data_IF_033375021905
#
_entry.id   IF_033375021905
#
_cell.length_a   1.000
_cell.length_b   1.000
_cell.length_c   1.000
_cell.angle_alpha   90.00
_cell.angle_beta   90.00
_cell.angle_gamma   90.00
#
_symmetry.space_group_name_H-M   'P 1'
#
loop_
_entity.id
_entity.type
_entity.pdbx_description
1 polymer ?
#
# COMPACT_ATOMS: atom_id res chain seq x y z
N UNK A 1 68.89 13.90 60.16
CA UNK A 1 69.05 14.90 58.96
C UNK A 1 68.28 14.07 57.90
N UNK A 2 67.39 14.41 57.60
CA UNK A 2 66.58 13.23 55.90
C UNK A 2 67.30 14.82 55.16
N UNK A 3 68.39 14.41 54.42
CA UNK A 3 68.57 15.13 53.40
C UNK A 3 67.66 14.85 52.36
N UNK A 4 66.92 15.55 51.73
CA UNK A 4 66.15 15.46 50.81
C UNK A 4 66.56 15.64 49.21
N UNK A 5 67.55 14.30 48.64
CA UNK A 5 67.83 14.35 47.44
C UNK A 5 67.06 15.30 46.38
N UNK A 6 67.83 16.30 45.80
CA UNK A 6 66.61 17.05 44.73
C UNK A 6 66.63 16.78 43.32
N UNK A 7 65.33 16.60 43.25
CA UNK A 7 64.51 15.34 41.97
C UNK A 7 65.39 15.53 41.04
N UNK A 8 66.25 14.64 40.30
CA UNK A 8 66.88 14.14 39.02
C UNK A 8 65.72 14.83 37.85
N UNK A 9 66.52 16.03 37.11
CA UNK A 9 65.75 16.16 35.91
C UNK A 9 65.38 14.94 34.88
N UNK A 10 66.07 13.83 35.22
CA UNK A 10 65.31 12.66 34.53
C UNK A 10 64.38 12.37 34.73
N UNK A 11 64.23 12.59 35.82
CA UNK A 11 62.58 11.77 36.57
C UNK A 11 61.27 12.42 36.01
N UNK A 12 61.59 13.34 35.38
CA UNK A 12 60.50 14.67 35.39
C UNK A 12 60.58 14.52 33.68
N UNK A 13 61.06 13.66 32.64
CA UNK A 13 61.43 13.51 31.72
C UNK A 13 60.13 12.49 31.56
N UNK A 14 60.87 11.63 32.50
CA UNK A 14 60.14 9.92 31.88
C UNK A 14 58.59 10.27 32.47
N UNK A 15 58.37 11.27 33.54
CA UNK A 15 56.93 11.40 33.73
C UNK A 15 56.04 11.87 32.36
N UNK A 16 56.77 13.14 31.60
CA UNK A 16 56.01 13.58 30.54
C UNK A 16 56.03 12.71 29.70
N UNK A 17 56.90 11.56 29.59
CA UNK A 17 56.67 10.58 28.46
C UNK A 17 55.76 9.73 28.59
N UNK A 18 55.20 9.42 29.84
CA UNK A 18 54.57 8.33 30.10
C UNK A 18 53.20 9.03 30.15
N UNK A 19 52.84 10.39 30.65
CA UNK A 19 52.00 11.08 30.11
C UNK A 19 51.14 11.21 28.54
N UNK A 20 52.36 11.05 27.93
CA UNK A 20 52.15 11.38 26.59
C UNK A 20 51.56 10.48 25.81
N UNK A 21 52.13 9.29 26.38
CA UNK A 21 51.60 7.84 26.41
C UNK A 21 49.96 7.17 25.98
N UNK A 22 50.01 7.95 27.43
CA UNK A 22 48.57 7.90 27.98
C UNK A 22 47.52 8.81 26.69
N UNK A 23 47.91 10.24 26.71
CA UNK A 23 47.42 10.67 26.17
C UNK A 23 47.19 9.78 24.50
N UNK A 24 48.19 10.04 24.17
CA UNK A 24 48.11 9.28 22.70
C UNK A 24 47.44 8.05 22.48
N UNK A 25 47.66 7.17 23.56
CA UNK A 25 46.37 6.08 23.66
C UNK A 25 45.59 6.04 23.29
N UNK A 26 44.79 6.94 24.33
CA UNK A 26 43.27 7.58 24.79
C UNK A 26 43.07 7.92 23.32
N UNK A 27 43.62 8.97 22.30
CA UNK A 27 43.11 9.47 21.42
C UNK A 27 43.00 8.70 20.26
N UNK A 28 43.99 7.71 20.39
CA UNK A 28 43.84 6.18 19.45
C UNK A 28 42.73 5.03 19.44
N UNK A 29 42.22 4.92 20.38
CA UNK A 29 40.70 4.42 20.79
C UNK A 29 39.81 4.68 20.60
N UNK A 30 39.26 6.09 20.52
CA UNK A 30 38.69 7.25 20.32
C UNK A 30 38.43 7.50 18.75
N UNK A 31 39.64 7.67 17.81
CA UNK A 31 39.25 7.54 16.83
C UNK A 31 39.12 6.16 16.07
N UNK A 32 39.32 5.23 16.65
CA UNK A 32 39.00 3.88 16.30
C UNK A 32 37.73 3.51 15.95
N UNK A 33 36.86 4.09 17.47
CA UNK A 33 35.86 3.62 17.82
C UNK A 33 34.87 4.67 16.64
N UNK A 34 35.54 6.27 16.39
CA UNK A 34 34.68 7.15 15.20
C UNK A 34 35.10 6.17 14.29
N UNK A 35 36.17 5.63 13.52
CA UNK A 35 35.94 4.83 12.16
C UNK A 35 35.05 3.85 12.17
N UNK A 36 34.71 3.12 13.36
CA UNK A 36 33.92 2.06 13.27
C UNK A 36 32.41 2.37 13.46
N UNK A 37 32.13 3.03 13.84
CA UNK A 37 31.02 3.74 13.80
C UNK A 37 30.39 4.49 12.31
N UNK A 38 31.47 5.16 11.74
CA UNK A 38 31.24 5.41 10.33
C UNK A 38 31.26 4.41 9.31
N UNK A 39 31.78 3.32 9.50
CA UNK A 39 31.45 2.59 8.68
C UNK A 39 30.69 1.55 9.01
N UNK A 40 30.12 1.36 10.09
CA UNK A 40 28.62 1.12 10.51
C UNK A 40 27.23 1.63 9.94
N UNK A 41 28.08 3.07 9.87
CA UNK A 41 26.83 3.73 9.35
C UNK A 41 26.89 4.05 7.66
N UNK A 42 27.83 3.97 6.96
CA UNK A 42 27.83 3.96 5.71
C UNK A 42 27.39 2.36 4.92
N UNK A 43 27.92 1.32 5.55
CA UNK A 43 27.62 0.35 5.38
C UNK A 43 25.74 -0.08 5.55
N UNK A 44 25.28 0.54 6.18
CA UNK A 44 23.62 0.48 6.25
C UNK A 44 22.99 1.64 5.71
N UNK A 45 23.40 2.94 4.51
CA UNK A 45 22.99 3.64 3.87
C UNK A 45 23.28 2.91 2.72
N UNK A 46 24.53 2.28 2.22
CA UNK A 46 24.13 1.60 0.86
C UNK A 46 23.72 0.18 1.53
N UNK A 47 23.58 -0.19 1.90
CA UNK A 47 22.35 -1.82 2.28
C UNK A 47 21.09 -1.13 2.04
N UNK A 48 20.64 -0.03 2.70
CA UNK A 48 19.32 0.55 1.96
C UNK A 48 19.55 0.80 0.61
N UNK A 49 20.36 1.62 0.03
CA UNK A 49 19.93 1.70 -1.23
C UNK A 49 20.50 0.81 -1.78
N UNK A 50 21.14 -0.24 -1.98
CA UNK A 50 20.93 -1.36 -2.41
C UNK A 50 19.76 -2.29 -2.42
N UNK A 51 18.98 -2.47 -1.05
CA UNK A 51 17.01 -3.00 -1.17
C UNK A 51 16.40 -2.07 -1.67
N UNK A 52 16.74 -0.34 -2.14
CA UNK A 52 15.79 0.27 -2.64
C UNK A 52 16.13 -0.02 -4.01
N UNK A 53 16.94 0.22 -4.50
CA UNK A 53 17.75 -0.14 -6.01
C UNK A 53 16.83 -1.48 -6.13
N UNK A 54 17.08 -2.63 -5.42
CA UNK A 54 16.29 -4.04 -5.83
C UNK A 54 14.75 -3.33 -6.43
N UNK A 55 14.15 -2.86 -5.45
CA UNK A 55 12.71 -2.64 -5.31
C UNK A 55 12.05 -1.73 -6.75
N UNK A 56 13.33 -0.64 -7.10
CA UNK A 56 13.10 -0.37 -8.44
C UNK A 56 13.40 -0.85 -9.53
N UNK A 57 13.43 -2.29 -9.62
CA UNK A 57 13.33 -2.95 -10.51
C UNK A 57 11.87 -4.08 -11.06
N UNK A 58 10.90 -3.08 -10.31
CA UNK A 58 9.56 -3.72 -10.45
C UNK A 58 8.82 -2.80 -11.10
N UNK A 59 8.50 -3.17 -12.56
CA UNK A 59 7.70 -1.89 -12.91
C UNK A 59 5.98 -2.62 -13.32
N UNK A 60 5.48 -1.57 -13.09
CA UNK A 60 3.45 -1.69 -13.21
C UNK A 60 3.29 -0.95 -14.61
N UNK A 61 2.78 -1.80 -15.23
CA UNK A 61 2.40 -1.13 -16.84
C UNK A 61 0.81 -1.03 -16.85
N UNK A 62 -0.14 -0.15 -16.55
CA UNK A 62 -1.36 -0.23 -17.31
C UNK A 62 -1.52 0.25 -18.87
N UNK A 63 -2.67 -0.55 -19.35
CA UNK A 63 -3.10 0.33 -20.71
C UNK A 63 -4.53 -0.31 -20.36
N UNK A 64 -5.14 1.27 -21.07
CA UNK A 64 -6.70 1.04 -21.06
C UNK A 64 -6.25 0.60 -22.70
N UNK A 65 -7.44 -0.28 -22.78
CA UNK A 65 -7.70 -0.54 -24.16
C UNK A 65 -9.20 -0.32 -24.14
N UNK A 66 -9.72 0.83 -25.32
CA UNK A 66 -11.07 0.93 -25.59
C UNK A 66 -11.62 -0.57 -26.42
N UNK A 67 -11.81 -1.06 -25.32
CA UNK A 67 -12.79 -1.98 -26.83
C UNK A 67 -14.03 -1.77 -27.35
N UNK A 68 -14.42 -1.52 -28.66
CA UNK A 68 -15.09 -1.69 -29.18
C UNK A 68 -16.56 -2.67 -28.66
N UNK A 69 -17.35 -2.02 -27.98
CA UNK A 69 -18.39 -2.67 -27.19
C UNK A 69 -18.80 -3.25 -28.58
N UNK A 70 -18.31 -4.21 -29.21
CA UNK A 70 -19.12 -4.60 -30.81
C UNK A 70 -20.05 -5.81 -30.40
N UNK A 71 -21.53 -5.60 -30.20
CA UNK A 71 -22.35 -6.12 -30.36
C UNK A 71 -22.83 -6.71 -31.49
N UNK A 72 -22.72 -7.90 -31.80
CA UNK A 72 -23.46 -8.60 -33.02
C UNK A 72 -24.83 -8.40 -32.76
N UNK A 73 -25.52 -7.40 -33.13
CA UNK A 73 -27.47 -7.37 -33.05
C UNK A 73 -27.59 -8.59 -33.98
N UNK A 74 -27.74 -9.55 -33.98
CA UNK A 74 -28.62 -10.38 -34.53
C UNK A 74 -29.87 -9.77 -34.27
N UNK A 75 -30.58 -9.06 -35.43
CA UNK A 75 -32.11 -9.32 -35.73
C UNK A 75 -32.49 -10.05 -36.35
N UNK A 76 -33.36 -10.59 -35.81
CA UNK A 76 -34.41 -11.83 -36.02
C UNK A 76 -34.98 -11.31 -37.20
N UNK A 77 -34.56 -10.70 -38.36
CA UNK A 77 -35.70 -10.68 -39.25
C UNK A 77 -36.37 -11.79 -39.93
N UNK A 78 -37.87 -12.01 -39.76
CA UNK A 78 -38.26 -13.39 -40.29
C UNK A 78 -38.36 -13.33 -41.39
N UNK A 79 -37.28 -12.67 -42.66
CA UNK A 79 -37.55 -13.02 -43.70
C UNK A 79 -36.04 -13.45 -44.44
N UNK A 80 -35.24 -14.21 -43.41
CA UNK A 80 -34.21 -14.97 -44.13
C UNK A 80 -33.11 -14.45 -44.92
N UNK A 81 -32.35 -13.42 -44.81
CA UNK A 81 -31.44 -12.28 -44.65
C UNK A 81 -30.56 -11.92 -44.09
N UNK A 82 -29.84 -12.84 -43.31
CA UNK A 82 -28.33 -12.45 -43.03
C UNK A 82 -27.60 -11.07 -42.91
N UNK A 83 -28.03 -10.09 -42.44
CA UNK A 83 -27.56 -8.65 -43.19
C UNK A 83 -26.43 -8.26 -41.95
N UNK A 84 -25.11 -8.68 -42.64
CA UNK A 84 -24.40 -8.20 -41.38
C UNK A 84 -23.59 -6.70 -41.71
N UNK A 85 -24.26 -5.46 -40.88
CA UNK A 85 -23.95 -4.40 -40.64
C UNK A 85 -23.14 -4.36 -39.47
N UNK A 86 -21.66 -4.54 -39.63
CA UNK A 86 -20.94 -3.91 -38.83
C UNK A 86 -21.08 -2.11 -39.23
N UNK A 87 -21.21 -1.53 -38.02
CA UNK A 87 -21.15 -0.30 -37.46
C UNK A 87 -20.54 0.32 -35.83
N UNK A 88 -20.02 0.86 -36.24
CA UNK A 88 -20.01 1.78 -35.07
C UNK A 88 -20.52 3.00 -33.97
N UNK A 89 -21.31 1.84 -33.19
CA UNK A 89 -22.20 2.97 -32.64
C UNK A 89 -21.27 2.64 -31.36
N UNK A 90 -21.25 4.44 -30.51
CA UNK A 90 -20.92 4.94 -29.15
C UNK A 90 -22.15 4.85 -28.36
N UNK A 91 -22.42 4.33 -27.47
CA UNK A 91 -23.15 4.02 -27.10
C UNK A 91 -23.65 5.24 -26.36
N UNK A 92 -24.96 5.74 -26.40
CA UNK A 92 -25.61 6.73 -25.18
C UNK A 92 -26.34 5.95 -24.32
N UNK A 93 -26.24 5.94 -23.04
CA UNK A 93 -27.15 5.32 -21.85
C UNK A 93 -26.63 3.70 -21.77
N UNK A 94 -25.76 2.77 -22.10
CA UNK A 94 -25.44 1.60 -21.14
C UNK A 94 -24.19 1.97 -20.28
N UNK A 95 -24.11 1.51 -19.57
CA UNK A 95 -22.66 1.93 -18.85
C UNK A 95 -21.65 0.82 -18.84
N UNK A 96 -20.64 1.79 -19.36
CA UNK A 96 -19.52 1.70 -19.84
C UNK A 96 -18.71 0.32 -18.93
N UNK A 97 -18.36 -0.46 -19.37
CA UNK A 97 -17.26 -1.42 -18.26
C UNK A 97 -16.02 -0.86 -19.19
N UNK A 98 -14.88 -0.01 -18.24
CA UNK A 98 -13.48 -0.18 -19.03
C UNK A 98 -13.07 -1.62 -18.60
N UNK A 99 -12.03 -2.19 -19.54
CA UNK A 99 -11.10 -2.82 -19.50
C UNK A 99 -9.89 -2.48 -19.40
N UNK A 100 -9.19 -3.09 -18.19
CA UNK A 100 -7.65 -2.83 -18.29
C UNK A 100 -6.80 -3.67 -18.16
N UNK A 101 -6.10 -3.53 -19.38
CA UNK A 101 -5.15 -4.52 -19.29
C UNK A 101 -4.19 -4.02 -18.43
N UNK A 102 -3.53 -4.81 -17.50
CA UNK A 102 -2.14 -4.93 -16.86
C UNK A 102 -1.08 -5.40 -17.23
N UNK A 103 0.24 -5.08 -16.70
CA UNK A 103 1.43 -5.91 -16.91
C UNK A 103 2.79 -5.91 -15.59
N UNK A 104 2.91 -6.66 -14.98
CA UNK A 104 4.09 -6.45 -13.78
C UNK A 104 5.17 -6.91 -14.20
N UNK A 105 6.50 -6.14 -14.23
CA UNK A 105 7.57 -7.44 -14.63
C UNK A 105 8.50 -7.27 -13.27
N UNK A 106 9.30 -8.07 -13.27
CA UNK A 106 10.14 -7.87 -11.90
C UNK A 106 11.50 -8.03 -12.98
N UNK A 107 12.21 -6.98 -12.77
CA UNK A 107 13.79 -6.84 -13.71
C UNK A 107 14.54 -7.56 -12.59
N UNK A 108 14.67 -7.72 -11.37
CA UNK A 108 15.69 -8.40 -10.80
C UNK A 108 15.92 -9.76 -10.55
N UNK A 109 16.95 -10.14 -9.88
CA UNK A 109 17.35 -11.83 -10.68
C UNK A 109 17.01 -12.63 -9.28
N UNK A 110 15.87 -11.88 -8.41
CA UNK A 110 15.41 -12.54 -7.35
C UNK A 110 14.45 -12.41 -7.46
N UNK A 111 13.62 -13.94 -6.55
CA UNK A 111 11.89 -13.87 -6.73
C UNK A 111 11.64 -12.78 -5.75
N UNK A 112 10.33 -12.51 -6.12
CA UNK A 112 9.39 -11.56 -4.95
C UNK A 112 8.22 -12.03 -5.01
N UNK A 113 8.04 -11.75 -2.93
CA UNK A 113 6.75 -12.84 -3.10
C UNK A 113 5.32 -12.03 -3.07
N UNK A 114 4.08 -13.03 -2.30
CA UNK A 114 3.32 -12.22 -1.83
C UNK A 114 2.88 -10.98 -2.30
N UNK A 115 2.89 -10.71 -3.70
CA UNK A 115 2.41 -9.56 -4.87
C UNK A 115 0.99 -9.22 -4.76
N UNK A 116 1.14 -8.17 -4.37
CA UNK A 116 -0.91 -7.73 -4.49
C UNK A 116 -0.67 -6.50 -5.30
N UNK A 117 -1.50 -6.72 -6.51
CA UNK A 117 -1.64 -5.85 -7.16
C UNK A 117 -3.13 -4.88 -7.18
N UNK A 118 -2.81 -3.92 -7.48
CA UNK A 118 -4.32 -2.93 -7.02
C UNK A 118 -4.28 -2.12 -8.80
N UNK A 119 -5.12 -1.79 -9.06
CA UNK A 119 -5.96 -0.57 -10.34
C UNK A 119 -6.32 0.31 -10.16
N UNK A 120 -5.66 1.46 -10.21
CA UNK A 120 -6.31 2.88 -9.70
C UNK A 120 -6.48 3.54 -11.08
N UNK A 121 -8.08 4.07 -10.98
CA UNK A 121 -8.15 5.06 -12.12
C UNK A 121 -7.93 6.54 -11.42
N UNK A 122 -7.04 7.52 -11.45
CA UNK A 122 -6.72 9.33 -10.93
C UNK A 122 -8.73 9.49 -10.98
N UNK A 123 -9.15 9.45 -11.78
CA UNK A 123 -10.73 10.14 -11.39
C UNK A 123 -11.68 9.55 -10.81
N UNK A 124 -11.56 8.27 -10.38
CA UNK A 124 -12.07 7.65 -9.61
C UNK A 124 -11.37 7.36 -8.40
N UNK A 125 -11.37 7.88 -7.06
CA UNK A 125 -10.65 7.83 -6.12
C UNK A 125 -10.69 6.36 -5.33
N UNK A 126 -11.61 5.79 -5.61
CA UNK A 126 -12.37 4.18 -5.50
C UNK A 126 -11.10 3.06 -6.10
N UNK A 127 -10.50 2.26 -5.13
CA UNK A 127 -9.47 1.48 -5.62
C UNK A 127 -10.60 0.38 -6.53
N UNK A 128 -10.08 -0.06 -7.35
CA UNK A 128 -11.31 -0.99 -8.70
C UNK A 128 -11.70 -1.92 -8.14
N UNK A 129 -10.67 -2.90 -7.51
CA UNK A 129 -11.00 -4.25 -7.51
C UNK A 129 -9.72 -4.84 -6.51
N UNK A 130 -10.18 -5.60 -5.52
CA UNK A 130 -9.09 -6.47 -4.52
C UNK A 130 -8.67 -7.23 -5.29
N UNK A 131 -7.08 -7.32 -4.63
CA UNK A 131 -5.82 -7.49 -5.48
C UNK A 131 -5.52 -8.29 -6.04
N UNK A 132 -5.52 -8.79 -7.18
CA UNK A 132 -4.72 -10.05 -7.50
C UNK A 132 -3.32 -10.23 -6.74
N UNK A 133 -3.47 -11.39 -5.73
CA UNK A 133 -2.42 -12.26 -5.38
C UNK A 133 -1.88 -13.15 -6.04
N UNK A 134 -0.46 -12.70 -5.81
CA UNK A 134 0.68 -13.72 -6.74
C UNK A 134 1.79 -14.16 -5.63
N UNK A 135 1.62 -15.67 -5.26
CA UNK A 135 2.78 -16.14 -3.78
C UNK A 135 3.80 -15.72 -4.65
N UNK A 136 4.31 -15.92 -5.62
CA UNK A 136 5.64 -15.04 -6.47
C UNK A 136 5.58 -15.05 -7.50
N UNK A 137 6.50 -13.84 -7.82
CA UNK A 137 6.73 -13.43 -9.13
C UNK A 137 8.33 -13.49 -9.26
N UNK A 138 8.59 -14.56 -10.64
CA UNK A 138 9.80 -14.46 -11.04
C UNK A 138 10.56 -13.65 -12.46
N UNK A 139 9.72 -13.66 -13.17
CA UNK A 139 9.76 -12.76 -14.44
C UNK A 139 8.88 -11.79 -14.68
N UNK A 140 7.43 -11.81 -15.19
CA UNK A 140 6.34 -11.39 -14.86
C UNK A 140 4.83 -11.93 -15.17
N UNK A 141 3.60 -10.95 -14.59
CA UNK A 141 2.37 -11.49 -15.02
C UNK A 141 1.64 -10.43 -15.24
N UNK A 142 1.04 -10.79 -16.02
CA UNK A 142 -0.63 -9.55 -16.49
C UNK A 142 -1.68 -10.63 -16.14
N UNK A 143 -2.45 -9.94 -16.48
CA UNK A 143 -4.32 -9.36 -16.42
C UNK A 143 -4.64 -8.21 -16.69
N UNK A 144 -6.39 -8.83 -16.59
CA UNK A 144 -7.42 -7.50 -17.25
C UNK A 144 -8.26 -6.99 -15.88
N UNK A 145 -8.71 -6.24 -15.62
CA UNK A 145 -9.89 -5.88 -14.71
C UNK A 145 -10.93 -5.17 -15.26
N UNK A 146 -12.05 -5.84 -15.42
CA UNK A 146 -13.16 -5.03 -15.79
C UNK A 146 -13.30 -3.92 -14.32
N UNK A 147 -13.40 -2.54 -14.68
CA UNK A 147 -13.64 -1.39 -13.72
C UNK A 147 -15.29 -1.16 -14.33
N UNK A 148 -15.64 -2.02 -13.27
CA UNK A 148 -17.21 -1.66 -13.14
C UNK A 148 -17.97 -0.12 -12.26
N UNK A 149 -18.43 0.61 -12.75
CA UNK A 149 -18.81 1.95 -11.76
C UNK A 149 -18.13 3.37 -12.35
N UNK A 150 -17.42 3.29 -13.54
CA UNK A 150 -17.47 4.65 -14.77
C UNK A 150 -18.75 4.65 -14.98
N UNK A 151 -19.63 4.85 -14.15
CA UNK A 151 -20.91 5.40 -14.60
C UNK A 151 -21.23 6.82 -15.28
N UNK A 152 -20.05 7.73 -15.39
CA UNK A 152 -20.07 8.61 -15.78
C UNK A 152 -19.76 8.31 -17.16
N UNK A 153 -21.24 9.43 -18.27
CA UNK A 153 -20.72 9.16 -19.39
C UNK A 153 -19.96 10.06 -20.10
N UNK A 154 -19.67 10.13 -21.03
CA UNK A 154 -18.30 10.98 -22.53
C UNK A 154 -19.02 12.34 -21.86
N UNK A 155 -19.99 12.38 -21.52
CA UNK A 155 -20.33 14.27 -21.14
C UNK A 155 -20.02 14.59 -20.05
N UNK A 156 -20.28 13.55 -19.15
CA UNK A 156 -20.26 13.54 -17.71
C UNK A 156 -18.78 14.11 -16.92
N UNK A 157 -18.17 13.20 -17.99
CA UNK A 157 -16.55 13.16 -17.53
C UNK A 157 -16.16 14.22 -17.64
N UNK A 158 -16.32 14.93 -18.76
CA UNK A 158 -16.14 15.99 -19.11
C UNK A 158 -16.53 16.99 -18.85
N UNK A 159 -18.00 17.40 -18.26
CA UNK A 159 -18.44 18.06 -17.48
C UNK A 159 -17.79 18.27 -16.46
N UNK A 160 -17.49 17.01 -15.79
CA UNK A 160 -16.96 16.89 -13.98
C UNK A 160 -15.54 17.12 -13.59
N UNK A 161 -14.67 16.64 -14.95
CA UNK A 161 -13.55 16.62 -14.55
C UNK A 161 -12.57 17.36 -15.97
N UNK A 162 -13.23 17.64 -17.08
CA UNK A 162 -12.71 18.46 -18.02
C UNK A 162 -12.06 17.00 -19.40
N UNK A 163 -12.28 16.22 -19.19
CA UNK A 163 -11.61 15.14 -19.66
C UNK A 163 -12.78 14.15 -21.04
N UNK A 164 -12.15 14.30 -22.13
CA UNK A 164 -13.57 14.23 -23.06
C UNK A 164 -12.90 12.63 -23.42
N UNK A 165 -11.88 11.89 -22.70
CA UNK A 165 -12.08 10.57 -23.04
C UNK A 165 -10.71 9.72 -21.88
N UNK A 166 -10.86 9.25 -21.90
CA UNK A 166 -9.81 8.10 -20.53
C UNK A 166 -8.85 7.94 -21.61
N UNK A 167 -7.35 8.35 -21.05
CA UNK A 167 -6.07 8.15 -21.10
C UNK A 167 -6.07 6.70 -20.51
N UNK A 168 -4.79 6.20 -21.36
CA UNK A 168 -3.73 5.31 -20.56
C UNK A 168 -3.28 5.99 -19.26
N UNK A 169 -2.72 7.31 -19.34
CA UNK A 169 -2.41 7.92 -18.23
C UNK A 169 -3.42 8.22 -17.03
N UNK A 170 -4.33 7.97 -17.30
CA UNK A 170 -5.23 8.40 -16.28
C UNK A 170 -5.41 6.84 -15.31
N UNK A 171 -4.95 5.78 -15.70
CA UNK A 171 -4.87 4.70 -15.06
C UNK A 171 -3.28 4.45 -14.22
N UNK A 172 -3.34 3.90 -13.18
CA UNK A 172 -2.11 3.53 -12.19
C UNK A 172 -2.07 2.50 -11.73
N UNK A 173 -1.19 1.45 -11.79
CA UNK A 173 -1.10 0.08 -10.21
C UNK A 173 0.15 0.30 -9.21
N UNK A 174 -0.54 0.23 -8.14
CA UNK A 174 0.09 -0.42 -7.03
C UNK A 174 0.29 -1.40 -6.57
N UNK A 175 1.97 -1.96 -6.95
CA UNK A 175 2.44 -3.34 -6.99
C UNK A 175 3.40 -3.19 -5.23
N UNK A 176 2.34 -4.06 -4.30
CA UNK A 176 2.63 -4.37 -3.03
C UNK A 176 3.46 -5.23 -3.09
N UNK A 177 4.61 -5.59 -2.91
CA UNK A 177 5.06 -7.12 -2.85
C UNK A 177 6.21 -7.47 -1.14
N UNK A 178 6.75 -8.39 -1.59
CA UNK A 178 7.72 -8.25 -0.17
C UNK A 178 8.94 -9.06 -1.43
N UNK A 179 10.02 -8.18 -0.86
CA UNK A 179 11.23 -9.01 -1.46
C UNK A 179 12.05 -10.11 -0.63
N UNK A 180 13.26 -10.84 -1.59
CA UNK A 180 14.03 -12.03 -1.11
C UNK A 180 14.37 -12.36 -0.04
N UNK A 181 14.16 -10.66 0.81
CA UNK A 181 15.27 -10.42 2.44
C UNK A 181 13.49 -10.14 3.26
N UNK A 182 12.65 -9.99 3.09
CA UNK A 182 11.35 -10.78 3.43
C UNK A 182 11.06 -8.78 3.97
N UNK A 183 11.60 -7.99 3.02
CA UNK A 183 11.06 -6.47 3.29
C UNK A 183 9.88 -6.49 2.47
N UNK A 184 9.00 -5.71 3.01
CA UNK A 184 7.57 -5.22 2.50
C UNK A 184 8.45 -3.86 1.69
N UNK A 185 7.24 -3.88 0.55
CA UNK A 185 7.30 -2.33 -0.37
C UNK A 185 5.88 -2.61 -1.44
N UNK A 186 6.00 -0.85 -1.49
CA UNK A 186 4.52 -0.47 -1.97
C UNK A 186 5.32 0.14 -3.34
N UNK A 187 4.72 0.02 -5.03
CA UNK A 187 5.53 1.15 -5.29
C UNK A 187 3.91 1.62 -6.45
N UNK A 188 3.91 2.72 -6.27
CA UNK A 188 2.60 3.35 -7.09
C UNK A 188 3.13 3.99 -8.76
N UNK A 189 2.41 3.13 -9.46
CA UNK A 189 2.86 3.48 -11.10
C UNK A 189 4.42 3.53 -11.51
N UNK A 190 5.19 4.68 -11.95
CA UNK A 190 6.65 4.74 -11.91
C UNK A 190 7.43 5.56 -10.77
N UNK A 191 6.48 6.13 -9.33
CA UNK A 191 7.35 6.27 -8.45
C UNK A 191 8.48 5.26 -7.31
N UNK A 192 8.90 6.13 -6.98
CA UNK A 192 10.18 4.98 -6.27
C UNK A 192 9.54 4.45 -5.22
N UNK A 193 9.97 3.49 -5.03
CA UNK A 193 8.82 1.89 -4.31
C UNK A 193 9.46 2.60 -2.55
N UNK A 194 8.03 2.60 -2.18
CA UNK A 194 7.90 2.80 -0.59
C UNK A 194 8.10 1.83 0.37
N UNK A 195 9.11 1.45 1.42
CA UNK A 195 8.79 0.38 2.04
C UNK A 195 7.60 0.64 3.41
N UNK A 196 6.83 -0.53 3.24
CA UNK A 196 5.57 -0.69 3.92
C UNK A 196 6.43 -1.14 5.33
N UNK A 197 6.35 -0.56 6.73
CA UNK A 197 7.07 -0.89 7.72
C UNK A 197 5.41 -1.42 8.66
N UNK A 198 6.09 -2.71 8.38
CA UNK A 198 4.72 -3.66 9.01
C UNK A 198 3.85 -2.79 10.50
N UNK A 199 2.72 -2.29 9.95
CA UNK A 199 2.05 -1.85 10.72
C UNK A 199 1.86 -2.72 12.14
N UNK A 200 2.88 -2.84 13.00
CA UNK A 200 2.63 -3.67 14.11
C UNK A 200 1.89 -3.25 14.55
N UNK A 201 0.69 -2.71 15.11
CA UNK A 201 -0.18 -1.98 15.76
C UNK A 201 -1.98 -1.46 15.03
N UNK A 202 -1.74 -1.68 13.76
CA UNK A 202 -3.69 -1.17 13.82
C UNK A 202 -4.37 -2.35 13.07
N UNK A 203 -4.18 -3.26 12.98
CA UNK A 203 -4.74 -5.29 13.19
C UNK A 203 -5.08 -5.27 14.08
N UNK A 204 -4.22 -5.19 15.02
CA UNK A 204 -5.07 -5.64 16.66
C UNK A 204 -5.59 -4.27 17.32
N UNK A 205 -5.68 -3.02 16.81
CA UNK A 205 -6.47 -1.51 17.50
C UNK A 205 -8.04 -1.69 16.41
N UNK A 206 -8.13 -1.70 15.56
CA UNK A 206 -8.65 -2.06 14.48
C UNK A 206 -9.88 -3.59 14.59
N UNK A 207 -9.31 -4.07 15.45
CA UNK A 207 -9.89 -5.65 15.51
C UNK A 207 -10.33 -5.63 16.73
N UNK A 208 -9.87 -4.92 18.07
CA UNK A 208 -9.96 -4.37 19.22
C UNK A 208 -11.24 -2.88 19.58
N UNK A 209 -11.27 -2.41 18.46
CA UNK A 209 -12.34 -1.26 18.09
C UNK A 209 -13.45 -2.21 17.97
N UNK A 210 -13.47 -3.06 16.96
CA UNK A 210 -14.86 -3.65 16.20
C UNK A 210 -15.13 -4.90 17.79
N UNK A 211 -14.63 -5.30 18.63
CA UNK A 211 -14.71 -6.27 19.45
C UNK A 211 -15.69 -5.37 20.86
N UNK A 212 -15.01 -4.22 21.28
CA UNK A 212 -15.64 -3.38 21.76
C UNK A 212 -16.83 -2.46 21.30
N UNK A 213 -17.29 -2.04 20.33
CA UNK A 213 -18.33 -1.75 19.59
C UNK A 213 -19.55 -2.34 19.31
N UNK A 214 -18.99 -4.22 19.26
CA UNK A 214 -20.21 -5.06 19.20
C UNK A 214 -20.42 -5.43 20.67
N UNK A 215 -19.83 -5.43 21.30
CA UNK A 215 -20.01 -5.56 23.05
C UNK A 215 -21.09 -4.69 23.46
N UNK A 216 -20.63 -2.89 22.80
CA UNK A 216 -21.64 -2.12 24.08
C UNK A 216 -22.99 -2.15 23.03
N UNK A 217 -22.88 -2.58 21.25
CA UNK A 217 -24.39 -2.87 20.71
C UNK A 217 -24.79 -3.87 21.40
N UNK A 218 -24.11 -4.97 21.42
CA UNK A 218 -25.45 -6.19 22.44
C UNK A 218 -25.12 -5.80 23.61
N UNK A 219 -24.63 -5.08 24.59
CA UNK A 219 -25.03 -4.82 25.94
C UNK A 219 -26.66 -3.66 25.79
N UNK A 220 -26.87 -3.28 24.67
CA UNK A 220 -27.80 -2.55 24.54
C UNK A 220 -29.20 -2.86 23.93
N UNK A 221 -29.04 -3.96 23.58
CA UNK A 221 -30.11 -5.01 23.22
C UNK A 221 -30.83 -5.98 24.55
N UNK A 222 -30.16 -5.82 25.32
CA UNK A 222 -31.03 -6.46 26.64
C UNK A 222 -31.32 -5.22 27.75
N UNK A 223 -32.26 -4.04 27.16
CA UNK A 223 -33.22 -4.20 27.82
C UNK A 223 -33.90 -4.23 28.70
N UNK A 224 -34.46 -4.30 29.81
CA UNK A 224 -35.49 -4.86 29.95
C UNK A 224 -36.96 -4.81 29.92
N UNK A 225 -37.80 -4.92 29.08
CA UNK A 225 -38.72 -4.72 28.89
C UNK A 225 -39.75 -4.55 29.88
N UNK A 226 -40.04 -3.01 29.87
CA UNK A 226 -40.92 -2.51 31.31
C UNK A 226 -42.18 -3.45 31.19
N UNK A 227 -42.23 -4.44 32.72
CA UNK A 227 -43.17 -5.10 32.77
C UNK A 227 -44.45 -4.63 32.43
N UNK A 228 -45.22 -4.94 31.85
CA UNK A 228 -46.52 -4.26 31.44
C UNK A 228 -47.51 -4.15 32.28
N UNK A 229 -48.14 -2.67 32.76
CA UNK A 229 -48.78 -2.48 33.82
C UNK A 229 -50.14 -2.89 33.28
N UNK A 230 -50.82 -4.33 34.19
CA UNK A 230 -51.98 -4.41 34.32
C UNK A 230 -53.31 -3.65 33.93
N UNK A 231 -54.24 -4.25 33.65
CA UNK A 231 -55.28 -3.00 33.03
C UNK A 231 -56.30 -3.77 34.32
N UNK A 232 -56.74 -2.05 35.13
CA UNK A 232 -57.77 -2.14 36.06
C UNK A 232 -58.72 -2.72 35.47
N UNK A 233 -59.27 -3.70 36.50
CA UNK A 233 -60.71 -4.06 36.40
C UNK A 233 -61.85 -3.01 37.48
N UNK A 234 -62.22 -2.33 37.06
CA UNK A 234 -63.27 -1.77 37.65
C UNK A 234 -64.95 -1.85 36.83
N UNK A 235 -65.47 -2.67 37.51
CA UNK A 235 -66.47 -2.73 37.91
C UNK A 235 -67.79 -2.25 37.18
N UNK A 236 -68.64 -2.57 37.05
CA UNK A 236 -70.18 -2.01 36.40
C UNK A 236 -71.00 -1.72 37.88
N UNK A 237 -72.09 -1.07 37.53
CA UNK A 237 -73.47 -0.81 38.55
C UNK A 237 -74.35 0.21 37.68
N UNK A 238 -75.51 -0.77 36.90
CA UNK A 238 -76.71 -0.54 37.28
C UNK A 238 -77.25 0.50 37.90
N UNK A 239 -78.75 0.74 36.62
CA UNK A 239 -79.90 0.68 36.87
C UNK A 239 -80.63 1.97 37.41
N UNK A 240 -81.62 1.96 36.63
CA UNK A 240 -82.43 2.86 37.22
C UNK A 240 -83.43 3.89 36.01
#
# INVERSE_FOLDING_TARGET
MLAAEAPKITDWMQAWGSLAGLVMSTFAVIFTGLLFRHEIRVRREEQRDQEAAQARLIIGTARYSPGPVTYELVLDDPTDKRLLVSGTIVPVGKKSSAKVKWKVVNHSSLPIFAVRIKVYCRITTSSLQWPKVIDVLEDCCEGAVEIDGIDLTADQLHEKYGIAELADEDFFIEVAFTDSTGLRWVRTGLDSPRRIYAERKQHRFINLLRTMVQRTLSSATTAPTPAGRAPGRGEGQAAG
#
